data_IF_893960202860
#
_entry.id   IF_893960202860
#
_cell.length_a   1.000
_cell.length_b   1.000
_cell.length_c   1.000
_cell.angle_alpha   90.00
_cell.angle_beta   90.00
_cell.angle_gamma   90.00
#
_symmetry.space_group_name_H-M   'P 1'
#
loop_
_entity.id
_entity.type
_entity.pdbx_description
1 polymer ?
#
# COMPACT_ATOMS: atom_id res chain seq x y z
N UNK A 1 -15.08 7.55 -36.84
CA UNK A 1 -13.55 7.20 -35.98
C UNK A 1 -14.42 6.56 -34.77
N UNK A 2 -14.37 5.00 -35.22
CA UNK A 2 -15.29 4.30 -34.51
C UNK A 2 -14.17 4.12 -33.59
N UNK A 3 -14.20 4.64 -31.72
CA UNK A 3 -13.80 3.93 -30.55
C UNK A 3 -13.68 2.63 -30.42
N UNK A 4 -13.08 2.13 -31.00
CA UNK A 4 -13.03 0.27 -30.35
C UNK A 4 -12.87 0.48 -28.76
N UNK A 5 -13.50 0.49 -28.08
CA UNK A 5 -13.73 0.08 -26.79
C UNK A 5 -13.03 -1.27 -26.60
N UNK A 6 -12.14 -1.57 -26.29
CA UNK A 6 -10.99 -2.53 -25.77
C UNK A 6 -11.41 -3.13 -24.62
N UNK A 7 -12.70 -3.73 -24.31
CA UNK A 7 -13.16 -4.74 -23.82
C UNK A 7 -12.08 -5.72 -22.89
N UNK A 8 -10.69 -5.75 -22.37
CA UNK A 8 -10.14 -6.06 -21.91
C UNK A 8 -10.40 -6.53 -20.31
N UNK A 9 -10.60 -7.55 -19.98
CA UNK A 9 -11.50 -7.85 -18.75
C UNK A 9 -10.37 -7.38 -17.97
N UNK A 10 -11.09 -5.61 -16.86
CA UNK A 10 -10.18 -5.30 -16.04
C UNK A 10 -10.17 -6.13 -14.54
N UNK A 11 -9.00 -6.35 -14.22
CA UNK A 11 -8.82 -7.16 -13.20
C UNK A 11 -9.37 -6.16 -12.15
N UNK A 12 -10.32 -7.26 -10.98
CA UNK A 12 -10.89 -6.64 -9.81
C UNK A 12 -9.84 -6.26 -8.87
N UNK A 13 -10.51 -5.53 -8.40
CA UNK A 13 -9.66 -4.60 -6.79
C UNK A 13 -8.25 -6.14 -6.09
N UNK A 14 -9.51 -7.41 -5.43
CA UNK A 14 -8.98 -7.92 -4.91
C UNK A 14 -7.84 -8.81 -5.78
N UNK A 15 -7.65 -8.59 -6.75
CA UNK A 15 -7.06 -9.29 -7.58
C UNK A 15 -5.60 -9.04 -7.98
N UNK A 16 -5.92 -7.36 -7.91
CA UNK A 16 -4.80 -6.17 -7.44
C UNK A 16 -3.97 -6.13 -6.39
N UNK A 17 -4.92 -6.28 -5.04
CA UNK A 17 -4.32 -6.37 -4.17
C UNK A 17 -3.62 -7.75 -3.85
N UNK A 18 -3.77 -8.67 -4.41
CA UNK A 18 -3.71 -10.21 -3.84
C UNK A 18 -1.96 -9.86 -4.92
N UNK A 19 -1.63 -9.33 -6.30
CA UNK A 19 -0.79 -8.95 -6.75
C UNK A 19 0.19 -8.34 -6.22
N UNK A 20 0.16 -7.11 -5.65
CA UNK A 20 0.38 -6.40 -4.82
C UNK A 20 0.98 -6.75 -3.37
N UNK A 21 0.48 -7.69 -2.85
CA UNK A 21 0.47 -8.17 -1.79
C UNK A 21 1.85 -8.36 -0.80
N UNK A 22 3.31 -8.85 -1.68
CA UNK A 22 4.45 -9.25 -1.24
C UNK A 22 5.33 -8.15 -1.15
N UNK A 23 5.15 -7.08 -1.99
CA UNK A 23 5.62 -5.50 -1.94
C UNK A 23 4.63 -4.30 -1.29
N UNK A 24 3.64 -4.99 -0.89
CA UNK A 24 3.02 -3.79 0.08
C UNK A 24 3.84 -4.56 1.57
N UNK A 25 4.16 -5.67 1.99
CA UNK A 25 4.42 -6.47 2.93
C UNK A 25 5.95 -5.64 3.52
N UNK A 26 6.66 -5.60 2.10
CA UNK A 26 7.95 -4.56 1.60
C UNK A 26 7.90 -3.49 2.17
N UNK A 27 6.96 -2.90 1.58
CA UNK A 27 7.00 -1.40 1.72
C UNK A 27 6.63 -1.06 3.42
N UNK A 28 5.61 -1.64 3.53
CA UNK A 28 5.15 -1.41 5.49
C UNK A 28 6.40 -1.98 6.55
N UNK A 29 7.43 -2.83 5.88
CA UNK A 29 8.66 -3.10 7.05
C UNK A 29 9.70 -2.04 6.69
N UNK A 30 9.62 -1.23 5.58
CA UNK A 30 10.36 -0.30 5.17
C UNK A 30 10.28 0.49 5.69
N UNK A 31 8.65 1.08 5.80
CA UNK A 31 7.98 2.22 6.83
C UNK A 31 8.52 2.01 8.13
N UNK A 32 8.48 1.06 8.59
CA UNK A 32 8.50 0.92 10.45
C UNK A 32 10.22 0.90 10.44
N UNK A 33 11.00 0.34 9.59
CA UNK A 33 12.41 0.54 10.02
C UNK A 33 12.92 2.05 9.85
N UNK A 34 12.11 2.77 9.32
CA UNK A 34 12.56 4.30 9.08
C UNK A 34 11.95 4.84 9.90
N UNK A 35 10.65 4.75 10.81
CA UNK A 35 9.78 5.32 11.86
C UNK A 35 10.57 4.74 13.11
N UNK A 36 11.98 3.93 13.28
CA UNK A 36 11.92 3.71 14.33
C UNK A 36 13.02 4.72 14.67
N UNK A 37 12.72 5.16 16.02
CA UNK A 37 13.19 6.54 17.13
C UNK A 37 13.54 6.06 18.58
N UNK A 38 15.14 6.71 19.00
CA UNK A 38 14.91 6.34 20.46
C UNK A 38 13.82 7.37 21.55
N UNK A 39 12.98 7.99 20.37
CA UNK A 39 11.92 8.38 21.32
C UNK A 39 10.92 7.69 21.02
N UNK A 40 10.85 7.01 22.38
CA UNK A 40 9.45 6.26 22.32
C UNK A 40 8.38 6.78 22.08
N UNK A 41 7.68 8.21 21.94
CA UNK A 41 6.47 8.25 21.70
C UNK A 41 6.34 8.52 20.11
N UNK A 42 7.77 8.58 19.14
CA UNK A 42 7.45 8.49 17.88
C UNK A 42 7.21 7.01 17.34
N UNK A 43 7.57 6.14 18.33
CA UNK A 43 7.16 4.75 17.91
C UNK A 43 6.06 4.67 18.17
N UNK A 44 5.14 4.71 19.02
CA UNK A 44 4.10 4.78 19.38
C UNK A 44 3.16 5.44 18.45
N UNK A 45 3.30 6.72 17.87
CA UNK A 45 2.32 7.66 17.05
C UNK A 45 2.70 6.97 15.28
N UNK A 46 3.62 6.08 15.47
CA UNK A 46 3.90 6.06 13.93
C UNK A 46 3.28 4.53 13.91
N UNK A 47 3.02 3.77 14.96
CA UNK A 47 2.41 1.97 15.16
C UNK A 47 1.29 2.35 15.05
N UNK A 48 0.55 3.46 15.57
CA UNK A 48 -0.69 3.92 15.67
C UNK A 48 -0.98 4.44 14.30
N UNK A 49 -0.52 5.25 13.39
CA UNK A 49 -0.34 5.67 11.85
C UNK A 49 -0.44 4.35 11.12
N UNK A 50 -0.16 3.65 11.48
CA UNK A 50 0.44 2.44 10.09
C UNK A 50 -0.11 1.16 10.46
N UNK A 51 -1.27 0.66 11.86
CA UNK A 51 -2.47 -0.08 12.01
C UNK A 51 -3.36 0.62 11.78
N UNK A 52 -4.18 2.11 11.65
CA UNK A 52 -5.09 2.27 11.37
C UNK A 52 -5.76 2.42 10.20
N UNK A 53 -4.74 1.48 8.90
CA UNK A 53 -5.29 0.78 8.58
C UNK A 53 -6.03 2.27 7.42
N UNK A 54 -5.13 2.81 6.54
CA UNK A 54 -5.37 3.73 5.38
C UNK A 54 -5.38 3.38 4.26
N UNK A 55 -5.56 3.49 3.22
CA UNK A 55 -6.34 2.92 1.79
C UNK A 55 -5.07 1.99 1.18
N UNK A 56 -3.75 2.88 1.36
CA UNK A 56 -2.50 2.80 0.66
C UNK A 56 -2.45 2.47 -0.74
N UNK A 57 -3.38 3.29 -0.95
CA UNK A 57 -3.48 3.39 -2.71
C UNK A 57 -1.97 4.42 -3.31
N UNK A 58 -1.57 5.34 -2.45
CA UNK A 58 -0.54 5.73 -3.01
C UNK A 58 0.92 4.54 -3.13
N UNK A 59 1.14 4.05 -2.31
CA UNK A 59 2.20 2.96 -2.54
C UNK A 59 2.08 1.64 -3.27
N UNK A 60 0.55 1.63 -3.47
CA UNK A 60 0.16 0.41 -4.61
C UNK A 60 0.17 1.20 -5.75
N UNK A 61 0.41 2.19 -6.62
CA UNK A 61 0.48 3.20 -7.79
C UNK A 61 2.15 2.79 -7.98
N UNK A 62 3.11 3.11 -7.07
CA UNK A 62 4.41 3.19 -7.17
C UNK A 62 5.13 1.61 -8.15
#
# INVERSE_FOLDING_TARGET
>A
MTITEDTRPALGLPQIQTLAAPDMAAVDALIRRRLSSDVVLINQIADHIISAGGKRLRPMLV
#
